data_IF_335931622774
#
_entry.id   IF_335931622774
#
_cell.length_a   1.000
_cell.length_b   1.000
_cell.length_c   1.000
_cell.angle_alpha   90.00
_cell.angle_beta   90.00
_cell.angle_gamma   90.00
#
_symmetry.space_group_name_H-M   'P 1'
#
loop_
_entity.id
_entity.type
_entity.pdbx_description
1 polymer ?
#
# COMPACT_ATOMS: atom_id res chain seq x y z
N UNK A 1 -19.14 9.61 -17.03
CA UNK A 1 -17.92 9.07 -16.98
C UNK A 1 -17.88 8.06 -16.20
N UNK A 2 -16.90 6.67 -16.29
CA UNK A 2 -16.60 6.06 -15.74
C UNK A 2 -15.97 5.88 -14.15
N UNK A 3 -16.06 5.04 -13.09
CA UNK A 3 -15.65 4.89 -12.04
C UNK A 3 -14.34 3.98 -11.55
N UNK A 4 -13.42 3.56 -12.74
CA UNK A 4 -12.88 2.54 -12.65
C UNK A 4 -11.62 2.63 -12.05
N UNK A 5 -11.60 2.17 -10.66
CA UNK A 5 -10.31 2.53 -9.95
C UNK A 5 -9.39 1.90 -10.10
N UNK A 6 -9.40 0.13 -10.41
CA UNK A 6 -8.76 -0.61 -10.58
C UNK A 6 -8.73 -1.48 -12.33
N UNK A 7 -7.57 -1.58 -12.44
CA UNK A 7 -7.41 -2.57 -13.61
C UNK A 7 -6.62 -3.47 -13.79
N UNK A 8 -6.35 -4.06 -12.72
CA UNK A 8 -5.22 -5.24 -12.76
C UNK A 8 -5.67 -6.83 -13.34
N UNK A 9 -5.23 -7.26 -14.24
CA UNK A 9 -5.45 -8.56 -14.88
C UNK A 9 -6.96 -8.41 -15.60
N UNK A 10 -7.24 -7.51 -16.14
CA UNK A 10 -8.90 -6.94 -16.79
C UNK A 10 -8.38 -7.07 -17.74
N UNK A 11 -7.18 -7.15 -19.01
CA UNK A 11 -6.42 -6.81 -20.26
C UNK A 11 -6.04 -8.44 -21.04
N UNK A 12 -6.17 -9.16 -19.96
CA UNK A 12 -5.04 -10.19 -20.31
C UNK A 12 -5.32 -10.87 -21.17
N UNK A 13 -7.04 -11.43 -21.55
CA UNK A 13 -7.45 -11.70 -22.95
C UNK A 13 -7.48 -11.09 -24.49
N UNK A 14 -7.19 -9.30 -24.16
CA UNK A 14 -7.35 -8.91 -25.49
C UNK A 14 -5.47 -8.75 -26.21
N UNK A 15 -5.32 -9.44 -26.78
CA UNK A 15 -3.76 -9.68 -27.69
C UNK A 15 -3.73 -8.87 -28.58
N UNK A 16 -4.85 -8.40 -29.62
CA UNK A 16 -4.47 -7.45 -30.49
C UNK A 16 -5.11 -5.82 -29.71
N UNK A 17 -4.98 -5.70 -28.63
CA UNK A 17 -5.49 -4.43 -28.08
C UNK A 17 -4.24 -3.32 -28.48
N UNK A 18 -4.37 -2.44 -29.41
CA UNK A 18 -2.90 -1.31 -29.90
C UNK A 18 -3.36 0.35 -28.79
N UNK A 19 -5.01 0.05 -28.84
CA UNK A 19 -5.16 2.03 -28.02
C UNK A 19 -6.02 1.75 -27.06
N UNK A 20 -5.62 1.90 -25.98
CA UNK A 20 -6.61 1.70 -25.04
C UNK A 20 -6.77 3.35 -23.79
N UNK A 21 -7.88 3.64 -24.12
CA UNK A 21 -8.65 4.80 -23.47
C UNK A 21 -8.74 4.40 -22.49
N UNK A 22 -8.62 5.27 -20.77
CA UNK A 22 -8.87 5.15 -19.70
C UNK A 22 -9.07 6.35 -18.97
N UNK A 23 -9.02 7.24 -19.69
CA UNK A 23 -9.24 8.99 -19.17
C UNK A 23 -10.62 9.17 -18.62
N UNK A 24 -10.71 9.88 -17.72
CA UNK A 24 -11.34 10.07 -16.78
C UNK A 24 -12.52 9.24 -15.72
N UNK A 25 -11.62 8.14 -15.19
CA UNK A 25 -11.88 6.93 -14.16
C UNK A 25 -10.85 7.98 -12.85
N UNK A 26 -11.14 6.79 -11.81
CA UNK A 26 -10.65 7.08 -11.05
C UNK A 26 -9.18 6.25 -9.97
N UNK A 27 -8.54 5.77 -11.32
CA UNK A 27 -7.15 5.00 -11.44
C UNK A 27 -5.97 6.01 -10.56
N UNK A 28 -5.71 5.71 -9.43
CA UNK A 28 -4.59 6.38 -9.15
C UNK A 28 -3.14 5.41 -8.99
N UNK A 29 -3.28 4.59 -9.61
CA UNK A 29 -2.26 3.86 -10.24
C UNK A 29 -2.33 2.72 -11.28
N UNK A 30 -0.96 2.89 -11.76
CA UNK A 30 -1.24 1.19 -12.90
C UNK A 30 0.14 0.07 -12.11
N UNK A 31 -0.61 -1.14 -11.69
CA UNK A 31 0.11 -2.10 -11.52
C UNK A 31 1.11 -2.83 -12.46
N UNK A 32 2.63 -2.78 -12.61
CA UNK A 32 3.22 -3.64 -12.91
C UNK A 32 3.12 -5.00 -13.32
N UNK A 33 3.52 -5.18 -14.01
CA UNK A 33 2.27 -6.54 -14.77
C UNK A 33 0.89 -6.35 -15.77
N UNK A 34 0.37 -5.35 -15.62
CA UNK A 34 -1.55 -4.87 -15.94
C UNK A 34 -1.34 -5.07 -17.66
N UNK A 35 -0.22 -5.31 -18.64
CA UNK A 35 -0.23 -5.07 -20.09
C UNK A 35 0.81 -6.30 -20.59
N UNK A 36 1.15 -7.13 -19.30
CA UNK A 36 1.97 -8.01 -20.02
C UNK A 36 1.43 -8.92 -21.35
N UNK A 37 0.03 -9.28 -21.23
CA UNK A 37 -0.50 -9.95 -22.51
C UNK A 37 -0.87 -9.33 -23.73
N UNK A 38 -0.54 -7.65 -23.31
CA UNK A 38 -0.87 -6.70 -24.42
C UNK A 38 0.16 -6.01 -25.50
N UNK A 39 1.20 -7.13 -25.75
CA UNK A 39 2.22 -6.51 -26.69
C UNK A 39 2.53 -5.30 -27.63
N UNK A 40 1.21 -5.61 -28.20
CA UNK A 40 0.93 -4.57 -29.67
C UNK A 40 0.02 -3.40 -29.17
N UNK A 41 -0.12 -2.97 -27.77
CA UNK A 41 -0.47 -1.66 -27.21
C UNK A 41 0.14 -0.83 -27.23
N UNK A 42 0.17 0.44 -28.26
CA UNK A 42 1.15 1.45 -28.68
C UNK A 42 0.32 2.95 -28.12
N UNK A 43 -0.75 3.13 -27.75
CA UNK A 43 -1.34 4.19 -27.45
C UNK A 43 -1.74 3.86 -25.90
N UNK A 44 -1.73 4.85 -25.28
CA UNK A 44 -2.25 4.74 -23.62
C UNK A 44 -2.88 5.94 -23.40
N UNK A 45 -4.03 6.15 -22.64
CA UNK A 45 -4.82 7.54 -22.24
C UNK A 45 -5.03 6.73 -21.00
N UNK A 46 -4.41 7.37 -19.98
CA UNK A 46 -4.59 7.51 -18.34
C UNK A 46 -4.92 9.24 -17.86
N UNK A 47 -5.72 9.49 -17.96
CA UNK A 47 -6.19 11.38 -17.37
C UNK A 47 -6.82 10.76 -16.02
N UNK A 48 -5.76 10.19 -15.05
CA UNK A 48 -6.60 10.08 -13.83
C UNK A 48 -6.30 10.49 -12.62
N UNK A 49 -6.64 10.96 -11.91
CA UNK A 49 -6.40 11.00 -10.03
C UNK A 49 -4.61 10.27 -9.66
N UNK A 50 -3.68 10.10 -10.95
CA UNK A 50 -2.82 9.55 -10.87
C UNK A 50 -1.40 10.01 -9.47
N UNK A 51 -1.36 9.24 -8.62
CA UNK A 51 -0.41 9.18 -7.68
C UNK A 51 1.21 8.86 -8.14
N UNK A 52 2.12 9.61 -8.47
CA UNK A 52 3.35 9.82 -9.15
C UNK A 52 4.05 8.85 -8.07
N UNK A 53 4.36 7.87 -7.77
CA UNK A 53 5.28 7.16 -6.48
C UNK A 53 5.90 6.02 -7.23
N UNK A 54 7.10 5.37 -6.47
CA UNK A 54 7.76 4.14 -7.22
C UNK A 54 6.48 2.94 -7.85
N UNK A 55 5.88 3.09 -7.75
CA UNK A 55 5.05 1.75 -8.19
C UNK A 55 4.65 2.07 -9.66
N UNK A 56 4.84 3.64 -9.95
CA UNK A 56 4.55 3.64 -11.45
C UNK A 56 6.17 3.92 -11.87
N UNK A 57 6.77 3.32 -11.52
CA UNK A 57 8.54 3.32 -11.89
C UNK A 57 8.60 2.12 -13.19
N UNK A 58 7.80 1.39 -13.11
CA UNK A 58 8.28 0.18 -14.34
C UNK A 58 6.98 1.11 -15.66
N UNK A 59 6.18 1.83 -15.41
CA UNK A 59 5.56 2.93 -16.19
C UNK A 59 6.32 3.58 -17.31
N UNK A 60 7.15 4.01 -16.16
CA UNK A 60 7.99 5.26 -17.01
C UNK A 60 9.33 4.43 -17.58
N UNK A 61 9.68 3.50 -17.13
CA UNK A 61 10.97 2.64 -17.30
C UNK A 61 10.46 2.18 -18.64
N UNK A 62 8.80 1.47 -18.71
CA UNK A 62 8.34 0.60 -20.31
C UNK A 62 8.48 1.75 -21.27
N UNK A 63 7.10 2.56 -20.86
CA UNK A 63 6.65 3.27 -21.92
C UNK A 63 6.67 4.88 -21.86
N UNK A 64 7.96 4.81 -21.29
CA UNK A 64 9.11 6.48 -21.77
C UNK A 64 8.18 7.46 -21.94
N UNK A 65 8.57 7.83 -23.13
CA UNK A 65 7.63 9.14 -23.89
C UNK A 65 6.83 8.71 -25.01
N UNK A 66 6.55 7.08 -24.89
CA UNK A 66 5.21 6.72 -26.37
C UNK A 66 4.24 7.15 -25.79
N UNK A 67 3.63 7.21 -24.84
CA UNK A 67 2.52 8.06 -24.37
C UNK A 67 2.54 8.60 -22.72
N UNK A 68 2.72 9.45 -21.97
CA UNK A 68 2.10 9.72 -21.17
C UNK A 68 1.65 11.57 -21.22
N UNK A 69 1.94 12.63 -22.20
CA UNK A 69 2.12 13.80 -22.36
C UNK A 69 1.11 14.45 -21.77
N UNK A 70 -0.21 13.53 -21.00
CA UNK A 70 -1.28 14.34 -20.30
C UNK A 70 -1.93 13.53 -19.31
N UNK A 71 -0.85 12.82 -18.74
CA UNK A 71 -0.91 12.43 -17.36
C UNK A 71 0.14 13.27 -16.50
N UNK A 72 -1.53 13.74 -15.57
CA UNK A 72 -0.63 14.59 -14.40
C UNK A 72 -0.49 14.39 -13.19
N UNK A 73 0.79 14.21 -12.60
CA UNK A 73 0.28 13.87 -10.78
C UNK A 73 -0.44 14.71 -10.05
N UNK A 74 -1.23 13.73 -9.55
CA UNK A 74 -1.84 14.82 -8.88
C UNK A 74 -1.75 14.30 -6.84
N UNK A 75 -0.37 13.41 -6.82
CA UNK A 75 0.71 13.02 -5.39
C UNK A 75 1.57 12.43 -6.17
N UNK A 76 2.30 12.38 -5.19
CA UNK A 76 2.87 13.47 -3.41
C UNK A 76 2.66 14.37 -3.88
N UNK A 77 3.00 15.22 -2.69
CA UNK A 77 2.80 17.05 -2.88
C UNK A 77 4.35 17.41 -3.86
N UNK A 78 5.04 16.41 -3.57
CA UNK A 78 6.43 16.98 -4.71
C UNK A 78 6.39 16.97 -6.12
N UNK A 79 5.70 15.75 -6.47
CA UNK A 79 5.19 16.01 -7.66
C UNK A 79 4.10 16.39 -8.16
N UNK A 80 3.01 16.63 -7.31
CA UNK A 80 1.67 17.29 -8.03
C UNK A 80 1.78 18.03 -8.54
N UNK A 81 1.05 18.14 -10.10
CA UNK A 81 0.72 19.20 -11.34
C UNK A 81 1.95 18.71 -12.13
N UNK A 82 2.99 18.05 -11.89
CA UNK A 82 3.88 17.69 -12.85
C UNK A 82 3.61 16.81 -13.85
N UNK A 83 4.27 16.74 -14.87
CA UNK A 83 3.86 15.90 -16.42
C UNK A 83 4.47 14.26 -15.80
N UNK A 84 4.32 13.46 -15.81
CA UNK A 84 4.53 12.17 -14.94
C UNK A 84 5.61 11.80 -16.25
N UNK A 85 6.31 12.12 -17.32
CA UNK A 85 6.91 11.84 -18.31
C UNK A 85 8.02 12.33 -17.86
N UNK A 86 8.28 13.48 -17.13
CA UNK A 86 9.09 14.75 -16.88
C UNK A 86 9.81 13.73 -15.71
N UNK A 87 9.32 12.32 -15.15
CA UNK A 87 9.89 12.08 -13.90
C UNK A 87 10.88 10.68 -14.77
N UNK A 88 11.98 10.41 -13.68
CA UNK A 88 12.46 8.98 -13.77
C UNK A 88 12.21 8.20 -13.07
N UNK A 89 12.63 6.85 -13.13
CA UNK A 89 12.19 5.94 -12.44
C UNK A 89 13.00 6.06 -10.58
N UNK A 90 14.11 6.52 -10.84
CA UNK A 90 15.11 6.68 -9.93
C UNK A 90 14.41 7.86 -9.11
N UNK A 91 13.62 8.87 -9.66
CA UNK A 91 13.11 9.75 -9.10
C UNK A 91 12.21 9.79 -8.17
N UNK A 92 11.00 8.42 -8.94
CA UNK A 92 9.64 7.98 -7.97
C UNK A 92 10.14 6.80 -6.87
N UNK A 93 11.82 6.20 -6.79
CA UNK A 93 12.17 5.47 -6.22
C UNK A 93 12.40 6.52 -5.06
N UNK A 94 13.07 7.59 -4.80
CA UNK A 94 13.81 8.54 -4.08
C UNK A 94 12.31 9.13 -3.27
N UNK A 95 11.87 8.53 -2.27
CA UNK A 95 10.49 8.71 -1.41
C UNK A 95 11.35 9.08 -0.17
N UNK A 96 11.41 9.98 0.36
CA UNK A 96 11.15 10.48 2.00
C UNK A 96 9.89 11.67 1.86
N UNK A 97 8.95 12.00 1.52
CA UNK A 97 8.43 12.75 1.54
C UNK A 97 6.96 12.16 2.85
N UNK A 98 6.26 13.15 3.28
CA UNK A 98 5.66 12.31 4.49
C UNK A 98 5.91 11.36 5.59
N UNK A 99 7.44 11.31 5.65
CA UNK A 99 7.90 10.20 6.50
C UNK A 99 8.16 10.79 7.96
N UNK A 100 7.60 9.88 8.61
CA UNK A 100 8.22 10.35 10.56
C UNK A 100 9.53 10.30 10.08
N UNK A 101 9.92 10.91 11.31
CA UNK A 101 11.64 11.54 11.61
C UNK A 101 12.11 9.96 12.63
N UNK A 102 11.53 9.27 13.21
CA UNK A 102 11.29 8.00 13.80
C UNK A 102 11.37 6.79 12.60
N UNK A 103 11.03 7.20 11.59
CA UNK A 103 11.06 5.73 10.65
C UNK A 103 11.28 6.02 9.44
N UNK A 104 11.49 5.01 8.77
CA UNK A 104 12.28 4.66 7.33
C UNK A 104 11.26 4.44 6.70
N UNK A 105 11.31 5.09 5.76
CA UNK A 105 10.23 5.05 4.64
C UNK A 105 10.82 4.69 3.23
N UNK A 106 10.49 3.63 2.53
CA UNK A 106 11.61 2.81 1.62
C UNK A 106 10.66 2.52 -0.05
N UNK A 107 10.62 2.67 -1.10
CA UNK A 107 10.33 1.59 -1.89
C UNK A 107 10.62 0.32 -2.16
N UNK A 108 10.05 -0.41 -1.97
CA UNK A 108 10.33 -2.12 -1.82
C UNK A 108 10.22 -2.60 -3.14
N UNK A 109 11.53 -3.43 -3.63
CA UNK A 109 10.29 -4.20 -4.97
C UNK A 109 10.01 -5.49 -4.33
N UNK A 110 8.95 -6.31 -4.77
CA UNK A 110 9.10 -7.45 -4.26
C UNK A 110 7.93 -7.87 -5.74
N UNK A 111 8.56 -9.27 -5.43
CA UNK A 111 8.87 -10.07 -6.84
C UNK A 111 7.33 -10.69 -7.43
N UNK A 112 6.71 -10.78 -6.22
CA UNK A 112 5.32 -11.04 -6.44
C UNK A 112 3.89 -9.68 -6.72
N UNK A 113 4.44 -8.41 -5.96
CA UNK A 113 3.43 -7.48 -6.13
C UNK A 113 4.11 -6.70 -7.02
N UNK A 114 5.27 -6.21 -7.71
CA UNK A 114 5.75 -5.25 -8.11
C UNK A 114 6.40 -4.04 -6.70
N UNK A 115 7.00 -3.20 -7.15
CA UNK A 115 7.19 -2.05 -6.12
C UNK A 115 6.32 -1.80 -5.49
N UNK A 116 6.61 -1.32 -4.03
CA UNK A 116 5.66 -1.00 -3.15
C UNK A 116 5.92 -0.40 -2.34
N UNK A 117 5.53 1.11 -1.43
CA UNK A 117 6.24 1.39 -0.30
C UNK A 117 5.72 0.72 1.20
N UNK A 118 6.75 0.63 1.50
CA UNK A 118 7.35 0.31 3.00
C UNK A 118 7.53 1.52 4.00
N UNK A 119 7.13 1.10 5.15
CA UNK A 119 7.31 1.90 6.41
C UNK A 119 7.98 1.01 7.66
N UNK A 120 8.89 1.63 8.47
CA UNK A 120 9.31 1.10 9.53
C UNK A 120 9.54 1.97 10.42
N UNK A 121 9.14 1.79 11.36
CA UNK A 121 9.13 2.36 12.71
C UNK A 121 9.03 1.29 14.17
N UNK A 122 9.84 0.45 13.63
CA UNK A 122 10.44 -0.62 14.92
C UNK A 122 11.19 -0.01 15.77
N UNK A 123 11.10 -0.47 17.15
CA UNK A 123 11.63 -0.25 18.22
C UNK A 123 11.94 1.09 18.65
N UNK A 124 11.43 2.50 18.41
CA UNK A 124 11.48 3.30 18.18
C UNK A 124 10.79 3.73 19.77
N UNK A 125 10.26 3.21 20.47
CA UNK A 125 9.96 3.54 22.01
C UNK A 125 8.45 4.34 21.61
N UNK A 126 7.98 3.86 20.61
CA UNK A 126 6.42 4.89 19.99
C UNK A 126 5.14 4.19 20.86
N UNK A 127 4.47 5.38 21.94
CA UNK A 127 3.37 4.95 22.43
C UNK A 127 2.18 5.28 21.66
N UNK A 128 2.51 6.13 20.73
CA UNK A 128 1.46 6.14 19.46
C UNK A 128 1.58 6.14 18.27
N UNK A 129 0.98 6.22 17.42
CA UNK A 129 1.27 5.90 15.58
C UNK A 129 2.18 7.05 15.17
N UNK A 130 3.00 6.54 14.25
CA UNK A 130 3.71 8.03 14.10
C UNK A 130 2.97 9.09 13.67
N UNK A 131 3.62 10.05 13.81
CA UNK A 131 2.94 11.26 13.23
C UNK A 131 2.48 11.90 11.87
N UNK A 132 2.93 11.30 10.90
CA UNK A 132 3.04 10.94 8.99
C UNK A 132 3.71 9.88 8.96
N UNK A 133 3.06 8.94 8.33
CA UNK A 133 3.74 8.16 6.69
C UNK A 133 2.92 8.39 5.79
N UNK A 134 3.37 7.56 4.59
CA UNK A 134 2.49 7.94 3.40
C UNK A 134 1.20 6.87 3.45
N UNK A 135 0.06 7.58 2.85
CA UNK A 135 -0.84 7.40 2.69
C UNK A 135 -1.09 5.65 1.50
N UNK A 136 0.25 5.81 0.85
CA UNK A 136 0.06 4.69 -0.53
C UNK A 136 0.64 3.47 0.40
N UNK A 137 1.21 3.37 1.92
CA UNK A 137 1.88 2.73 2.50
C UNK A 137 0.91 1.15 2.55
N UNK A 138 1.74 0.75 2.07
CA UNK A 138 1.30 -1.27 2.13
C UNK A 138 1.93 -2.00 2.67
N UNK A 139 3.26 -1.98 3.33
CA UNK A 139 3.85 -2.64 4.39
C UNK A 139 4.26 -1.61 5.71
N UNK A 140 3.76 -1.71 7.02
CA UNK A 140 3.68 -1.31 8.22
C UNK A 140 4.38 -1.78 9.45
N UNK A 141 5.79 -1.56 9.33
CA UNK A 141 6.28 -2.24 10.95
C UNK A 141 6.69 -0.80 12.02
N UNK A 142 5.62 -1.25 13.08
CA UNK A 142 5.55 -0.99 14.48
C UNK A 142 5.99 -1.75 15.31
N UNK A 143 6.53 -2.71 15.43
CA UNK A 143 7.28 -3.63 16.28
C UNK A 143 8.46 -3.35 17.11
N UNK A 144 8.24 -4.28 18.22
CA UNK A 144 9.00 -3.98 19.64
C UNK A 144 8.80 -1.95 19.87
N UNK A 145 7.87 -1.71 20.18
CA UNK A 145 7.22 -0.35 20.84
C UNK A 145 6.65 -0.65 22.10
N UNK A 146 5.60 0.86 22.26
CA UNK A 146 5.36 0.55 23.25
C UNK A 146 3.96 0.82 23.13
N UNK A 147 2.86 0.37 22.01
CA UNK A 147 1.97 0.91 21.58
C UNK A 147 0.95 0.02 22.55
N UNK A 148 -0.48 0.86 23.00
CA UNK A 148 -1.35 0.13 23.96
C UNK A 148 -2.65 -0.03 23.64
N UNK A 149 -2.78 0.59 22.65
CA UNK A 149 -4.02 0.55 21.54
C UNK A 149 -3.38 1.17 20.08
N UNK A 150 -4.61 0.84 19.01
CA UNK A 150 -4.41 1.60 17.86
C UNK A 150 -5.11 2.42 17.69
N UNK A 151 -5.00 3.56 16.82
CA UNK A 151 -6.11 4.74 16.31
C UNK A 151 -6.82 3.58 15.42
N UNK A 152 -8.08 3.86 15.55
CA UNK A 152 -9.39 3.68 14.41
C UNK A 152 -9.11 4.16 13.31
N UNK A 153 -8.46 5.54 13.09
CA UNK A 153 -7.98 6.00 11.79
C UNK A 153 -7.45 5.65 10.91
N UNK A 154 -6.44 4.38 11.30
CA UNK A 154 -5.42 3.93 10.88
C UNK A 154 -5.55 3.35 9.20
N UNK A 155 -7.09 3.11 9.22
CA UNK A 155 -7.41 2.17 7.97
C UNK A 155 -8.09 3.47 7.41
N UNK A 156 -8.23 4.65 7.73
CA UNK A 156 -8.10 5.86 6.51
C UNK A 156 -6.98 6.84 6.42
N UNK A 157 -6.23 6.55 7.29
CA UNK A 157 -4.67 6.83 6.99
C UNK A 157 -4.16 6.51 6.22
N UNK A 158 -4.11 4.82 5.46
CA UNK A 158 -3.56 3.95 5.15
C UNK A 158 -4.45 2.83 4.54
N UNK A 159 -5.57 3.29 3.42
CA UNK A 159 -6.53 2.67 3.08
C UNK A 159 -5.84 0.96 2.34
N UNK A 160 -4.70 0.87 1.78
CA UNK A 160 -3.80 0.50 0.70
C UNK A 160 -3.06 -0.81 1.81
N UNK A 161 -2.89 -1.08 2.85
CA UNK A 161 -2.16 -1.43 3.50
C UNK A 161 -2.40 -2.95 3.88
N UNK A 162 -2.00 -3.61 3.95
CA UNK A 162 -1.65 -5.06 3.13
C UNK A 162 -1.12 -5.86 4.49
N UNK A 163 0.36 -5.46 4.96
CA UNK A 163 0.98 -6.05 6.19
C UNK A 163 1.24 -5.05 7.47
N UNK A 164 1.01 -5.34 8.53
CA UNK A 164 0.81 -4.57 9.69
C UNK A 164 1.91 -5.27 10.93
N UNK A 165 3.12 -4.97 11.06
CA UNK A 165 3.71 -5.78 12.69
C UNK A 165 3.57 -5.23 13.95
N UNK A 166 2.69 -5.81 14.45
CA UNK A 166 2.41 -5.02 15.74
C UNK A 166 3.47 -5.77 16.93
N UNK A 167 3.94 -6.73 16.33
CA UNK A 167 4.72 -7.80 17.15
C UNK A 167 5.73 -7.13 18.54
N UNK A 168 5.73 -7.28 19.51
CA UNK A 168 6.59 -7.03 20.68
C UNK A 168 5.93 -5.23 21.42
N UNK A 169 4.82 -5.22 21.22
CA UNK A 169 4.13 -4.32 22.27
C UNK A 169 3.86 -4.40 23.07
N UNK A 170 2.44 -3.47 23.35
CA UNK A 170 1.67 -3.51 24.97
C UNK A 170 0.46 -3.34 24.58
N UNK A 171 -0.01 -3.93 23.52
CA UNK A 171 -1.68 -4.22 22.81
C UNK A 171 -2.28 -5.39 24.44
N UNK A 172 -3.10 -5.08 25.02
CA UNK A 172 -4.04 -5.69 25.78
C UNK A 172 -5.45 -6.13 25.60
N UNK A 173 -5.64 -5.51 24.20
CA UNK A 173 -6.85 -5.62 23.21
C UNK A 173 -6.65 -5.74 22.21
N UNK A 174 -7.26 -6.75 21.12
CA UNK A 174 -7.24 -6.80 20.15
C UNK A 174 -7.66 -5.60 18.99
N UNK A 175 -7.54 -4.84 18.23
CA UNK A 175 -8.79 -4.19 17.45
C UNK A 175 -9.28 -4.93 16.17
N UNK A 176 -10.16 -5.50 16.40
CA UNK A 176 -11.19 -5.98 15.76
C UNK A 176 -11.48 -5.04 14.79
N UNK A 177 -12.14 -3.75 14.93
CA UNK A 177 -13.09 -2.86 13.92
C UNK A 177 -12.14 -2.41 13.47
N UNK A 178 -10.78 -2.27 13.43
CA UNK A 178 -9.80 -1.56 12.37
C UNK A 178 -9.54 -2.22 11.93
N UNK A 179 -9.47 -3.76 11.97
CA UNK A 179 -8.71 -4.67 11.52
C UNK A 179 -9.67 -5.40 10.48
N UNK A 180 -11.24 -5.41 10.58
CA UNK A 180 -12.26 -5.80 9.61
C UNK A 180 -12.84 -4.57 8.63
N UNK A 181 -12.19 -3.54 9.01
CA UNK A 181 -11.95 -2.57 8.13
C UNK A 181 -10.89 -2.38 6.81
N UNK A 182 -9.39 -2.91 7.50
CA UNK A 182 -8.75 -3.04 6.65
C UNK A 182 -8.84 -4.61 5.32
N UNK A 183 -8.07 -4.87 4.89
CA UNK A 183 -8.08 -5.80 3.49
C UNK A 183 -6.51 -6.26 4.09
N UNK A 184 -5.89 -6.46 5.36
CA UNK A 184 -4.99 -7.22 5.83
C UNK A 184 -4.36 -8.57 4.70
N UNK A 185 -3.31 -8.89 4.42
CA UNK A 185 -3.16 -10.17 3.92
C UNK A 185 -2.14 -10.45 5.52
N UNK A 186 -1.81 -10.20 6.12
CA UNK A 186 -0.51 -10.58 6.80
C UNK A 186 -0.78 -9.69 8.11
N UNK A 187 -0.51 -10.05 9.31
CA UNK A 187 -0.62 -9.26 10.64
C UNK A 187 0.09 -10.07 11.68
N UNK A 188 1.60 -9.46 12.27
CA UNK A 188 2.03 -10.08 13.32
C UNK A 188 1.54 -9.50 14.60
N UNK A 189 1.42 -10.59 15.74
CA UNK A 189 0.79 -9.79 16.58
C UNK A 189 1.66 -10.47 18.01
N UNK A 190 2.55 -11.60 17.77
CA UNK A 190 3.56 -12.25 19.06
C UNK A 190 4.22 -11.16 19.96
N UNK A 191 4.04 -11.90 21.59
CA UNK A 191 5.06 -10.66 22.28
C UNK A 191 4.16 -9.57 22.27
N UNK A 192 2.45 -9.61 22.74
CA UNK A 192 2.14 -8.71 23.57
C UNK A 192 1.09 -8.75 24.22
N UNK A 193 0.88 -7.94 25.66
CA UNK A 193 0.12 -9.06 26.89
C UNK A 193 -1.88 -9.01 26.20
N UNK A 194 -1.70 -9.78 25.41
CA UNK A 194 -3.08 -10.50 25.45
C UNK A 194 -3.96 -10.66 26.43
N UNK A 195 -5.19 -9.89 26.55
CA UNK A 195 -6.65 -10.47 27.28
C UNK A 195 -6.64 -12.11 27.03
N UNK A 196 -7.34 -12.36 27.75
CA UNK A 196 -8.10 -13.57 27.21
C UNK A 196 -9.24 -14.19 28.20
N UNK A 197 -9.97 -13.20 28.70
CA UNK A 197 -10.91 -12.45 29.08
C UNK A 197 -12.41 -13.24 28.16
N UNK A 198 -13.63 -13.16 28.84
CA UNK A 198 -14.78 -13.35 28.29
C UNK A 198 -15.36 -12.49 26.98
N UNK A 199 -14.10 -11.18 27.13
CA UNK A 199 -14.83 -10.44 26.29
C UNK A 199 -14.30 -10.16 25.03
N UNK A 200 -13.14 -10.81 24.71
CA UNK A 200 -12.39 -11.04 23.38
C UNK A 200 -13.00 -12.45 22.82
N UNK A 201 -14.19 -12.61 22.52
CA UNK A 201 -14.67 -13.71 21.55
C UNK A 201 -14.05 -13.43 20.07
N UNK A 202 -14.36 -11.94 19.63
CA UNK A 202 -14.25 -11.18 18.39
C UNK A 202 -12.52 -11.61 18.34
N UNK A 203 -11.53 -11.65 19.24
CA UNK A 203 -10.20 -12.26 18.81
C UNK A 203 -10.35 -13.72 18.58
N UNK A 204 -10.81 -14.43 19.57
CA UNK A 204 -10.75 -15.81 19.38
C UNK A 204 -11.14 -16.39 18.12
N UNK A 205 -12.56 -15.21 17.22
CA UNK A 205 -13.28 -16.05 15.98
C UNK A 205 -12.26 -15.54 14.98
N UNK A 206 -11.18 -14.34 15.08
CA UNK A 206 -11.05 -13.46 13.94
C UNK A 206 -9.60 -14.66 13.49
N UNK A 207 -8.58 -14.96 14.74
CA UNK A 207 -7.79 -15.96 15.23
C UNK A 207 -7.53 -17.47 14.70
N UNK A 208 -8.94 -18.05 14.77
CA UNK A 208 -9.63 -19.70 14.08
C UNK A 208 -9.77 -19.23 12.55
N UNK A 209 -10.12 -17.94 12.14
CA UNK A 209 -10.30 -17.87 10.45
C UNK A 209 -8.98 -17.29 9.76
N UNK A 210 -8.40 -17.10 10.58
CA UNK A 210 -7.33 -16.61 9.85
C UNK A 210 -6.04 -17.77 10.34
N UNK A 211 -6.38 -18.88 9.99
CA UNK A 211 -5.41 -20.18 10.56
C UNK A 211 -3.53 -20.14 10.38
N UNK A 212 -2.92 -18.93 10.01
CA UNK A 212 -1.46 -18.18 10.28
C UNK A 212 -1.03 -17.96 11.23
N UNK A 213 -1.99 -17.00 11.96
CA UNK A 213 -1.71 -16.43 13.12
C UNK A 213 -1.97 -17.11 14.59
N UNK A 214 -2.58 -18.45 14.39
CA UNK A 214 -3.37 -19.14 15.74
C UNK A 214 -1.91 -20.15 16.22
N UNK A 215 -1.26 -20.13 15.77
CA UNK A 215 0.10 -21.15 16.12
C UNK A 215 1.22 -20.42 17.08
N UNK A 216 0.91 -19.27 17.49
CA UNK A 216 1.65 -18.05 18.55
C UNK A 216 0.80 -17.55 19.45
N UNK A 217 -0.87 -18.17 19.94
CA UNK A 217 -1.55 -17.82 20.81
C UNK A 217 -1.79 -19.04 21.87
N UNK A 218 -1.18 -20.34 21.68
CA UNK A 218 -1.06 -20.80 22.69
C UNK A 218 0.31 -21.74 22.72
N UNK A 219 1.25 -21.27 22.78
CA UNK A 219 2.61 -21.52 24.04
C UNK A 219 3.17 -20.51 25.17
#
# INVERSE_FOLDING_TARGET
MNKVQDITDTFTNLSTLVVLNLTMNEITFIRDGTFLKNSDLAQLYIRNPIVCDCRLSWLIATWGTRSPDWAICQGPPRFRGRLLYDLTPEKLKAWPQGCDANCTCECHDDEVFGMDIRVSCANESLEELPSTFPTETAVLDLSGNRLRQLDDDLAVRSPNLRSLNLANNRLAKFPTDLVSKMNLSSVWLSGNPWSCDCEDYAFTRWGRDHQGCGKQFFT
#
